data_IF_194202607659
#
_entry.id   IF_194202607659
#
_cell.length_a   1.000
_cell.length_b   1.000
_cell.length_c   1.000
_cell.angle_alpha   90.00
_cell.angle_beta   90.00
_cell.angle_gamma   90.00
#
_symmetry.space_group_name_H-M   'P 1'
#
loop_
_entity.id
_entity.type
_entity.pdbx_description
1 polymer ?
#
# COMPACT_ATOMS: atom_id res chain seq x y z
N UNK A 1 26.14 5.16 -12.55
CA UNK A 1 25.11 4.98 -12.10
C UNK A 1 24.93 4.51 -10.58
N UNK A 2 24.66 5.19 -9.42
CA UNK A 2 25.11 4.74 -8.43
C UNK A 2 23.76 4.28 -8.05
N UNK A 3 23.75 2.57 -7.61
CA UNK A 3 22.33 2.95 -6.72
C UNK A 3 21.67 3.37 -6.10
N UNK A 4 20.58 4.27 -5.83
CA UNK A 4 19.78 5.00 -4.66
C UNK A 4 19.32 3.78 -3.71
N UNK A 5 20.66 3.19 -2.98
CA UNK A 5 20.14 2.57 -1.99
C UNK A 5 19.97 3.37 -0.43
N UNK A 6 19.21 3.78 0.24
CA UNK A 6 19.02 4.11 1.26
C UNK A 6 19.07 3.10 2.72
N UNK A 7 20.59 2.42 3.13
CA UNK A 7 21.04 1.83 4.42
C UNK A 7 20.58 2.52 5.44
N UNK A 8 19.41 2.23 6.23
CA UNK A 8 18.79 3.08 7.73
C UNK A 8 19.22 2.34 8.93
N UNK A 9 19.72 2.90 9.56
CA UNK A 9 19.78 1.81 11.13
C UNK A 9 18.01 1.81 11.42
N UNK A 10 18.53 1.15 12.60
CA UNK A 10 16.81 0.69 13.44
C UNK A 10 16.21 2.02 13.47
N UNK A 11 16.37 3.28 14.29
CA UNK A 11 16.29 4.59 14.27
C UNK A 11 15.68 5.11 13.55
N UNK A 12 16.53 5.37 12.24
CA UNK A 12 16.20 6.07 10.82
C UNK A 12 15.17 5.12 10.43
N UNK A 13 15.16 3.49 10.74
CA UNK A 13 13.89 3.25 9.53
C UNK A 13 12.72 3.62 10.45
N UNK A 14 12.93 3.83 11.60
CA UNK A 14 11.25 4.34 12.50
C UNK A 14 10.79 5.62 12.17
N UNK A 15 11.78 6.25 11.88
CA UNK A 15 11.19 7.75 11.90
C UNK A 15 11.02 7.63 9.93
N UNK A 16 11.86 6.94 9.42
CA UNK A 16 11.25 6.81 7.84
C UNK A 16 9.74 6.42 8.13
N UNK A 17 9.14 4.65 8.86
CA UNK A 17 8.14 4.79 9.10
C UNK A 17 6.92 5.70 9.46
N UNK A 18 7.48 6.33 10.60
CA UNK A 18 6.72 7.43 10.93
C UNK A 18 6.31 8.62 9.76
N UNK A 19 7.00 9.50 8.79
CA UNK A 19 6.96 9.97 7.91
C UNK A 19 6.21 9.95 6.59
N UNK A 20 6.87 8.36 6.57
CA UNK A 20 5.89 7.50 5.35
C UNK A 20 4.18 7.28 5.98
N UNK A 21 4.04 7.25 7.31
CA UNK A 21 2.55 7.00 7.59
C UNK A 21 1.74 8.35 7.86
N UNK A 22 2.71 9.52 8.15
CA UNK A 22 2.12 10.90 7.99
C UNK A 22 1.07 10.94 6.53
N UNK A 23 2.04 10.75 5.17
CA UNK A 23 1.76 10.78 4.23
C UNK A 23 0.89 10.07 3.48
N UNK A 24 0.26 8.69 4.67
CA UNK A 24 0.01 7.50 3.82
C UNK A 24 -1.63 8.08 3.48
N UNK A 25 -2.55 8.23 1.98
CA UNK A 25 -3.45 8.36 2.26
C UNK A 25 -3.72 7.17 0.53
N UNK A 26 -5.08 7.61 0.18
CA UNK A 26 -5.61 6.95 -1.12
C UNK A 26 -7.19 6.52 -1.16
N UNK A 27 -7.94 7.24 -2.00
CA UNK A 27 -9.38 7.14 -1.67
C UNK A 27 -9.86 6.31 -2.96
N UNK A 28 -11.35 5.69 -2.34
CA UNK A 28 -11.55 4.77 -3.51
C UNK A 28 -12.65 5.15 -4.58
N UNK A 29 -12.95 6.48 -4.88
CA UNK A 29 -13.78 6.89 -5.62
C UNK A 29 -13.40 7.06 -6.99
N UNK A 30 -12.11 6.57 -7.15
CA UNK A 30 -12.18 5.70 -9.20
C UNK A 30 -12.43 5.07 -8.99
N UNK A 31 -13.24 4.22 -8.11
CA UNK A 31 -13.86 2.88 -9.17
C UNK A 31 -15.28 3.51 -9.42
N UNK A 32 -15.64 4.47 -9.42
CA UNK A 32 -17.06 4.98 -9.90
C UNK A 32 -16.62 5.43 -11.75
N UNK A 33 -15.41 5.68 -11.80
CA UNK A 33 -15.19 6.35 -13.26
C UNK A 33 -14.45 5.68 -13.68
N UNK A 34 -13.74 4.62 -13.21
CA UNK A 34 -12.55 4.09 -13.91
C UNK A 34 -11.47 4.67 -14.21
N UNK A 35 -11.04 6.00 -12.92
CA UNK A 35 -10.15 7.22 -13.03
C UNK A 35 -8.91 6.74 -12.91
N UNK A 36 -7.83 7.05 -13.74
CA UNK A 36 -6.27 6.49 -13.42
C UNK A 36 -5.52 6.76 -12.47
N UNK A 37 -6.43 7.43 -11.51
CA UNK A 37 -5.72 7.65 -10.03
C UNK A 37 -5.92 6.94 -9.30
N UNK A 38 -5.85 5.63 -9.42
CA UNK A 38 -5.48 4.30 -9.16
C UNK A 38 -3.94 4.35 -9.41
N UNK A 39 -3.51 4.20 -10.35
CA UNK A 39 -2.04 4.61 -10.79
C UNK A 39 -1.26 5.08 -9.73
N UNK A 40 -1.60 6.24 -9.74
CA UNK A 40 -0.91 7.51 -8.97
C UNK A 40 -1.06 7.67 -7.22
N UNK A 41 -2.30 5.85 -7.08
CA UNK A 41 -1.85 5.53 -5.55
C UNK A 41 -0.60 4.94 -5.17
N UNK A 42 0.60 3.79 -6.14
CA UNK A 42 1.44 3.32 -6.49
C UNK A 42 2.41 4.08 -6.71
N UNK A 43 2.34 5.12 -7.40
CA UNK A 43 3.61 5.77 -7.51
C UNK A 43 3.89 6.87 -6.42
N UNK A 44 2.77 7.38 -6.03
CA UNK A 44 2.68 8.33 -4.49
C UNK A 44 2.98 7.67 -3.52
N UNK A 45 2.80 6.48 -3.26
CA UNK A 45 3.53 5.78 -2.59
C UNK A 45 4.91 5.35 -2.64
N UNK A 46 5.75 4.24 -3.61
CA UNK A 46 6.79 4.63 -3.75
C UNK A 46 7.81 6.02 -3.97
N UNK A 47 7.09 7.18 -4.51
CA UNK A 47 7.96 8.04 -4.09
C UNK A 47 7.54 8.71 -2.34
N UNK A 48 6.89 8.64 -1.81
CA UNK A 48 6.85 9.42 -0.54
C UNK A 48 7.41 8.00 0.30
N UNK A 49 7.67 7.04 0.01
CA UNK A 49 8.51 6.31 1.39
C UNK A 49 10.28 6.13 0.74
N UNK A 50 10.43 6.52 -0.65
CA UNK A 50 11.68 7.50 -0.96
C UNK A 50 11.71 8.15 -0.01
N UNK A 51 11.55 9.35 -0.34
CA UNK A 51 11.59 10.52 -0.20
C UNK A 51 11.68 10.33 1.55
N UNK A 52 10.48 9.27 2.48
CA UNK A 52 11.23 9.35 4.21
C UNK A 52 12.38 8.53 4.33
N UNK A 53 12.68 7.42 3.80
CA UNK A 53 13.84 7.00 3.90
C UNK A 53 15.44 7.87 3.79
N UNK A 54 14.97 8.66 2.48
CA UNK A 54 16.05 9.96 2.08
C UNK A 54 16.40 10.61 3.11
N UNK A 55 15.15 11.60 3.91
CA UNK A 55 15.18 12.14 4.79
C UNK A 55 15.54 12.33 6.40
N UNK A 56 14.82 10.62 7.04
CA UNK A 56 15.50 10.13 7.65
C UNK A 56 17.23 9.64 8.07
N UNK A 57 17.38 8.99 6.82
CA UNK A 57 19.45 9.04 6.60
C UNK A 57 19.59 10.38 7.04
N UNK A 58 19.39 11.56 7.03
CA UNK A 58 19.58 12.69 6.94
C UNK A 58 19.40 13.20 8.18
N UNK A 59 18.89 12.62 9.29
CA UNK A 59 18.39 12.82 10.52
C UNK A 59 17.09 13.54 10.68
N UNK A 60 16.50 13.98 9.88
CA UNK A 60 14.64 13.98 9.83
C UNK A 60 13.93 12.85 10.71
N UNK A 61 13.32 13.53 11.43
CA UNK A 61 12.70 12.99 12.53
C UNK A 61 10.95 12.61 12.32
N UNK A 62 10.67 11.81 12.42
CA UNK A 62 8.81 11.35 12.56
C UNK A 62 8.04 11.24 13.78
N UNK A 63 7.10 11.36 13.21
CA UNK A 63 5.96 11.18 14.64
C UNK A 63 6.09 9.22 15.22
N UNK A 64 6.51 9.71 16.29
CA UNK A 64 7.22 8.30 17.19
C UNK A 64 6.51 7.12 17.13
N UNK A 65 5.23 7.20 17.35
CA UNK A 65 3.96 6.55 17.36
C UNK A 65 2.94 6.69 16.34
N UNK A 66 3.22 6.27 14.61
CA UNK A 66 3.01 6.58 13.87
C UNK A 66 1.37 5.82 13.96
N UNK A 67 1.84 4.69 14.04
CA UNK A 67 1.10 3.20 13.46
C UNK A 67 0.01 3.24 14.78
N UNK A 68 0.37 3.88 16.16
CA UNK A 68 -0.47 3.03 17.61
C UNK A 68 -0.88 4.65 18.52
N UNK A 69 -0.10 5.37 17.78
CA UNK A 69 -0.53 6.88 18.68
C UNK A 69 -1.90 7.09 19.05
N UNK A 70 -2.82 8.11 20.09
CA UNK A 70 -3.95 8.82 19.85
C UNK A 70 -3.90 9.29 18.68
N UNK A 71 -3.18 9.80 17.65
CA UNK A 71 -3.40 10.44 16.66
C UNK A 71 -2.80 9.70 15.26
N UNK A 72 -2.22 8.63 15.93
CA UNK A 72 -1.46 7.88 14.99
C UNK A 72 -2.92 7.23 13.81
N UNK A 73 -2.38 6.22 12.96
CA UNK A 73 -2.70 5.68 11.43
C UNK A 73 -4.61 4.40 12.37
N UNK A 74 -3.99 3.81 13.71
CA UNK A 74 -5.24 2.90 13.42
C UNK A 74 -6.38 4.18 14.27
N UNK A 75 -5.99 5.20 14.66
CA UNK A 75 -7.01 5.98 15.36
C UNK A 75 -7.56 6.89 14.38
N UNK A 76 -6.79 7.19 13.14
CA UNK A 76 -7.39 7.96 12.01
C UNK A 76 -8.34 7.44 11.13
N UNK A 77 -7.89 6.02 10.73
CA UNK A 77 -8.27 5.83 9.78
C UNK A 77 -9.18 4.26 10.14
N UNK A 78 -9.66 4.06 11.39
CA UNK A 78 -10.73 2.73 12.12
C UNK A 78 -11.12 3.01 13.81
N UNK A 79 -12.42 2.74 13.10
CA UNK A 79 -12.86 3.19 14.72
C UNK A 79 -13.09 1.43 15.30
N UNK A 80 -12.34 0.70 14.95
CA UNK A 80 -11.94 -0.61 15.28
C UNK A 80 -11.04 -1.13 15.23
N UNK A 81 -9.61 -0.41 15.32
CA UNK A 81 -7.99 -0.75 15.37
C UNK A 81 -7.68 -1.10 16.46
N UNK A 82 -8.10 -2.18 17.07
CA UNK A 82 -7.84 -3.01 18.23
C UNK A 82 -6.34 -3.46 17.90
N UNK A 83 -5.42 -3.89 18.63
CA UNK A 83 -4.25 -3.84 18.50
C UNK A 83 -4.52 -5.41 18.73
N UNK A 84 -3.32 -6.85 18.08
CA UNK A 84 -3.79 -8.05 17.71
C UNK A 84 -3.83 -8.84 18.92
N UNK A 85 -3.07 -8.13 19.70
CA UNK A 85 -3.06 -9.28 21.41
C UNK A 85 -4.34 -9.09 21.63
N UNK A 86 -5.42 -7.82 21.23
CA UNK A 86 -6.39 -7.83 21.75
C UNK A 86 -7.54 -8.38 21.25
N UNK A 87 -7.41 -9.12 20.28
CA UNK A 87 -8.42 -9.52 19.18
C UNK A 87 -8.44 -11.26 19.80
N UNK A 88 -9.69 -11.74 19.78
CA UNK A 88 -9.86 -13.70 20.09
C UNK A 88 -9.46 -13.95 19.21
N UNK A 89 -8.55 -15.14 19.32
CA UNK A 89 -7.93 -15.98 18.65
C UNK A 89 -6.80 -15.64 17.75
N UNK A 90 -6.57 -14.42 17.77
CA UNK A 90 -4.79 -14.17 16.80
C UNK A 90 -3.89 -14.59 17.89
N UNK A 91 -3.12 -14.51 17.09
CA UNK A 91 -1.64 -15.41 17.65
C UNK A 91 -0.56 -14.54 16.89
N UNK A 92 -0.05 -13.98 17.67
CA UNK A 92 1.21 -12.85 17.22
C UNK A 92 2.71 -14.05 16.46
N UNK A 93 2.89 -14.13 15.58
CA UNK A 93 4.15 -14.93 15.22
C UNK A 93 4.91 -13.49 15.05
N UNK A 94 5.72 -13.26 16.31
CA UNK A 94 7.28 -12.25 15.99
C UNK A 94 8.33 -12.79 15.28
N UNK A 95 8.29 -13.61 14.20
CA UNK A 95 8.72 -13.45 13.10
C UNK A 95 10.10 -13.60 12.93
N UNK A 96 10.93 -14.73 13.26
CA UNK A 96 12.15 -14.91 13.47
C UNK A 96 12.35 -15.26 12.09
N UNK A 97 11.67 -15.25 11.01
CA UNK A 97 11.85 -15.50 9.26
C UNK A 97 11.00 -14.38 8.47
N UNK A 98 11.55 -14.63 7.19
CA UNK A 98 10.68 -13.68 6.02
C UNK A 98 9.49 -14.37 5.71
N UNK A 99 8.18 -13.72 6.38
CA UNK A 99 7.13 -14.19 5.54
C UNK A 99 6.65 -13.86 4.08
N UNK A 100 6.96 -14.62 3.17
CA UNK A 100 7.10 -14.41 1.80
C UNK A 100 5.34 -14.64 1.50
N UNK A 101 4.69 -13.64 1.10
CA UNK A 101 3.53 -13.52 0.85
C UNK A 101 3.33 -14.02 -0.45
N UNK A 102 2.55 -15.30 -1.25
CA UNK A 102 2.64 -15.83 -2.16
C UNK A 102 1.71 -14.90 -3.43
N UNK A 103 3.34 -14.71 -4.14
CA UNK A 103 2.71 -13.47 -5.01
C UNK A 103 1.27 -14.07 -6.15
N UNK A 104 0.42 -13.07 -5.99
CA UNK A 104 -0.71 -13.52 -6.89
C UNK A 104 -0.09 -12.46 -8.13
N UNK A 105 0.11 -13.70 -9.14
CA UNK A 105 0.33 -13.43 -10.81
C UNK A 105 -0.92 -13.25 -11.22
N UNK A 106 -1.78 -12.56 -11.97
CA UNK A 106 -2.87 -12.55 -12.62
C UNK A 106 -2.36 -12.08 -14.10
N UNK A 107 -3.16 -13.40 -15.00
CA UNK A 107 -3.00 -13.13 -16.31
C UNK A 107 -3.37 -12.24 -16.99
N UNK A 108 -4.24 -12.11 -16.39
CA UNK A 108 -5.21 -10.38 -17.32
C UNK A 108 -5.06 -9.14 -15.92
N UNK A 109 -5.18 -8.01 -16.95
CA UNK A 109 -5.43 -7.00 -16.05
C UNK A 109 -6.80 -6.10 -15.06
N UNK A 110 -7.83 -7.48 -15.16
CA UNK A 110 -9.00 -6.95 -14.24
C UNK A 110 -8.22 -6.66 -12.79
N UNK A 111 -9.47 -6.28 -11.51
CA UNK A 111 -9.29 -6.08 -10.22
C UNK A 111 -9.52 -7.33 -9.93
N UNK A 112 -8.61 -8.14 -9.02
CA UNK A 112 -8.65 -9.64 -8.48
C UNK A 112 -10.49 -10.09 -8.16
N UNK A 113 -11.14 -9.31 -8.27
CA UNK A 113 -12.38 -9.49 -7.49
C UNK A 113 -13.18 -9.90 -8.91
N UNK A 114 -12.79 -9.59 -9.98
CA UNK A 114 -13.58 -9.97 -11.44
C UNK A 114 -12.61 -11.06 -11.70
N UNK A 115 -11.60 -11.32 -11.33
CA UNK A 115 -10.40 -12.17 -11.85
C UNK A 115 -11.27 -14.10 -11.68
N UNK A 116 -12.58 -14.11 -10.80
CA UNK A 116 -13.24 -15.63 -10.49
C UNK A 116 -14.25 -16.33 -11.26
N UNK A 117 -13.61 -17.51 -11.70
CA UNK A 117 -14.05 -18.06 -13.00
C UNK A 117 -14.87 -18.05 -13.29
N UNK A 118 -16.42 -17.68 -12.70
CA UNK A 118 -18.05 -17.74 -12.92
C UNK A 118 -17.59 -16.39 -13.83
N UNK A 119 -17.28 -15.62 -14.12
CA UNK A 119 -17.52 -14.56 -14.81
C UNK A 119 -16.61 -13.99 -15.99
N UNK A 120 -16.07 -14.85 -16.77
CA UNK A 120 -15.16 -15.07 -17.49
C UNK A 120 -15.93 -15.11 -19.40
N UNK A 121 -17.12 -14.59 -19.38
CA UNK A 121 -17.94 -14.22 -20.57
C UNK A 121 -17.82 -12.56 -20.97
N UNK A 122 -16.97 -11.84 -20.69
CA UNK A 122 -16.29 -11.41 -21.97
C UNK A 122 -16.11 -12.02 -23.55
N UNK A 123 -17.24 -10.81 -24.55
CA UNK A 123 -17.19 -11.81 -25.67
C UNK A 123 -15.83 -11.13 -26.64
N UNK A 124 -15.16 -11.61 -27.36
CA UNK A 124 -13.73 -11.48 -28.27
C UNK A 124 -13.41 -10.48 -28.54
N UNK A 125 -14.99 -9.61 -28.89
CA UNK A 125 -14.15 -8.08 -29.34
C UNK A 125 -13.42 -7.07 -28.44
N UNK A 126 -13.37 -6.93 -27.43
CA UNK A 126 -12.49 -6.58 -25.96
C UNK A 126 -11.15 -6.49 -26.38
N UNK A 127 -10.39 -7.39 -26.95
CA UNK A 127 -9.03 -8.26 -27.00
C UNK A 127 -7.76 -7.24 -27.86
N UNK A 128 -8.64 -6.13 -29.09
CA UNK A 128 -7.60 -5.10 -29.20
C UNK A 128 -7.52 -3.81 -29.59
N UNK A 129 -8.53 -3.55 -28.09
CA UNK A 129 -8.23 -1.93 -27.83
C UNK A 129 -7.10 -1.83 -26.91
N UNK A 130 -5.98 -1.82 -26.94
CA UNK A 130 -5.30 -0.99 -26.06
C UNK A 130 -5.40 0.46 -25.42
N UNK A 131 -5.60 0.73 -24.58
CA UNK A 131 -5.64 2.09 -24.10
C UNK A 131 -6.91 3.18 -24.32
N UNK A 132 -8.13 2.54 -24.50
CA UNK A 132 -9.26 3.75 -24.26
C UNK A 132 -10.66 3.27 -24.42
N UNK A 133 -11.01 2.71 -23.15
CA UNK A 133 -12.76 2.90 -23.24
C UNK A 133 -13.32 3.91 -21.93
N UNK A 134 -13.10 5.54 -22.53
CA UNK A 134 -14.04 6.33 -22.09
C UNK A 134 -15.58 5.55 -22.34
N UNK A 135 -16.14 4.97 -22.03
CA UNK A 135 -17.91 4.93 -21.56
C UNK A 135 -18.08 6.27 -21.05
N UNK A 136 -19.37 6.52 -21.73
CA UNK A 136 -20.48 7.45 -21.66
C UNK A 136 -20.86 8.24 -20.56
#
# INVERSE_FOLDING_TARGET
MRALSATLDAQQMRHAFDSGGTQSAGLWEFLRTAADSKQLHTAHASAAGLMSAYIAKDGFTGADRIFDGPQGMAAGMSTDADPPERRPGYTLDHGRGLVQVPRLLSPHAPCSRRADPGDARAPPQARRAGARAKQL
#
